data_IF_800092020862
#
_entry.id   IF_800092020862
#
_cell.length_a   1.000
_cell.length_b   1.000
_cell.length_c   1.000
_cell.angle_alpha   90.00
_cell.angle_beta   90.00
_cell.angle_gamma   90.00
#
_symmetry.space_group_name_H-M   'P 1'
#
loop_
_entity.id
_entity.type
_entity.pdbx_description
1 polymer ?
#
# COMPACT_ATOMS: atom_id res chain seq x y z
N UNK A 1 24.38 37.97 -7.91
CA UNK A 1 25.04 36.82 -9.08
C UNK A 1 26.15 36.50 -8.75
N UNK A 2 26.47 35.80 -8.20
CA UNK A 2 27.28 34.47 -8.37
C UNK A 2 26.70 33.25 -7.56
N UNK A 3 27.13 31.76 -8.41
CA UNK A 3 27.99 30.82 -7.79
C UNK A 3 28.89 30.31 -8.22
N UNK A 4 29.83 30.26 -7.33
CA UNK A 4 31.20 29.04 -7.53
C UNK A 4 30.66 28.10 -8.25
N UNK A 5 31.82 27.62 -9.54
CA UNK A 5 32.43 26.63 -9.96
C UNK A 5 33.04 26.15 -9.69
N UNK A 6 33.15 24.86 -10.06
CA UNK A 6 33.82 23.50 -9.55
C UNK A 6 35.35 23.69 -10.15
N UNK A 7 36.27 23.11 -9.97
CA UNK A 7 37.25 22.35 -10.11
C UNK A 7 38.10 21.69 -9.03
N UNK A 8 38.18 20.87 -8.52
CA UNK A 8 39.11 20.27 -7.49
C UNK A 8 39.91 18.92 -8.34
N UNK A 9 41.06 19.11 -8.75
CA UNK A 9 42.25 17.87 -9.12
C UNK A 9 42.38 16.49 -8.90
N UNK A 10 42.33 16.55 -10.32
CA UNK A 10 43.50 14.97 -10.47
C UNK A 10 44.45 14.65 -9.52
N UNK A 11 44.40 13.15 -9.67
CA UNK A 11 45.55 12.43 -9.60
C UNK A 11 46.45 11.63 -8.64
N UNK A 12 46.53 10.47 -8.62
CA UNK A 12 47.19 9.49 -8.44
C UNK A 12 47.72 8.75 -7.43
N UNK A 13 47.58 7.19 -7.04
CA UNK A 13 48.97 6.66 -6.59
C UNK A 13 48.57 5.31 -6.20
N UNK A 14 48.07 4.26 -7.18
CA UNK A 14 49.12 3.06 -7.53
C UNK A 14 49.45 2.27 -6.33
N UNK A 15 48.74 1.04 -5.45
CA UNK A 15 49.79 -0.09 -4.86
C UNK A 15 48.80 -1.37 -6.10
N UNK A 16 49.75 -2.19 -6.24
CA UNK A 16 49.38 -2.88 -7.32
C UNK A 16 50.16 -4.16 -6.64
N UNK A 17 49.74 -5.50 -6.25
CA UNK A 17 50.50 -6.77 -6.03
C UNK A 17 49.45 -7.78 -6.24
N UNK A 18 49.49 -8.44 -7.22
CA UNK A 18 49.78 -10.32 -7.68
C UNK A 18 48.92 -11.28 -6.98
N UNK A 19 47.99 -12.06 -7.76
CA UNK A 19 48.32 -12.65 -8.21
C UNK A 19 47.16 -13.28 -9.52
N UNK A 20 48.28 -13.67 -10.92
CA UNK A 20 47.30 -14.67 -11.91
C UNK A 20 48.12 -15.85 -12.13
N UNK A 21 47.69 -16.64 -13.08
CA UNK A 21 47.95 -17.82 -13.25
C UNK A 21 46.67 -18.92 -12.20
N UNK A 22 46.52 -20.39 -13.16
CA UNK A 22 46.38 -20.40 -14.32
C UNK A 22 45.38 -21.27 -15.00
N UNK A 23 45.24 -21.13 -16.10
CA UNK A 23 44.71 -22.06 -17.10
C UNK A 23 45.48 -23.27 -17.14
N UNK A 24 44.84 -24.45 -16.35
CA UNK A 24 44.88 -25.81 -16.55
C UNK A 24 43.36 -26.74 -16.56
N UNK A 25 43.07 -27.29 -17.60
CA UNK A 25 41.52 -28.11 -17.41
C UNK A 25 42.48 -29.22 -16.92
N UNK A 26 42.12 -29.47 -15.06
CA UNK A 26 41.67 -30.49 -14.70
C UNK A 26 40.52 -30.05 -13.69
N UNK A 27 39.70 -31.52 -14.20
CA UNK A 27 38.49 -31.52 -13.71
C UNK A 27 38.77 -32.37 -12.51
N UNK A 28 38.38 -32.05 -11.44
CA UNK A 28 38.48 -32.86 -10.58
C UNK A 28 37.23 -33.87 -10.13
N UNK A 29 37.66 -35.52 -10.29
CA UNK A 29 36.82 -36.57 -9.48
C UNK A 29 35.53 -35.88 -8.76
N UNK A 30 34.59 -36.26 -8.72
CA UNK A 30 33.54 -35.63 -7.95
C UNK A 30 33.71 -36.44 -6.37
N UNK A 31 33.94 -35.95 -5.23
CA UNK A 31 33.52 -37.07 -3.96
C UNK A 31 32.31 -37.48 -4.13
N UNK A 32 32.25 -38.58 -3.87
CA UNK A 32 31.74 -39.81 -3.25
C UNK A 32 30.97 -39.43 -2.25
N UNK A 33 29.63 -39.04 -2.10
CA UNK A 33 29.22 -39.06 -0.51
C UNK A 33 28.86 -38.00 -0.26
N UNK A 34 27.62 -37.33 -0.46
CA UNK A 34 27.09 -36.35 0.26
C UNK A 34 25.41 -36.52 -0.04
N UNK A 35 25.11 -37.95 0.25
CA UNK A 35 23.84 -38.31 0.50
C UNK A 35 23.45 -37.77 2.08
N UNK A 36 22.70 -36.25 2.02
CA UNK A 36 22.63 -35.91 3.31
C UNK A 36 22.22 -34.73 3.34
N UNK A 37 22.02 -33.68 2.13
CA UNK A 37 21.42 -32.20 2.30
C UNK A 37 20.18 -32.81 1.83
N UNK A 38 19.26 -31.96 3.67
CA UNK A 38 17.72 -31.48 3.44
C UNK A 38 17.38 -30.71 2.34
N UNK A 39 16.89 -30.77 1.68
CA UNK A 39 15.73 -29.62 0.84
C UNK A 39 15.98 -28.39 0.35
N UNK A 40 16.38 -29.07 -0.94
CA UNK A 40 16.42 -27.91 -1.83
C UNK A 40 15.32 -26.86 -1.43
N UNK A 41 15.25 -25.69 -0.89
CA UNK A 41 14.23 -24.90 -0.79
C UNK A 41 13.70 -24.57 -1.90
N UNK A 42 12.32 -25.39 -2.10
CA UNK A 42 12.17 -25.04 -3.48
C UNK A 42 11.01 -23.45 -3.44
N UNK A 43 12.20 -22.52 -3.68
CA UNK A 43 11.61 -21.23 -4.13
C UNK A 43 10.87 -21.55 -4.98
N UNK A 44 8.88 -21.38 -4.19
CA UNK A 44 7.67 -21.14 -4.55
C UNK A 44 7.88 -19.41 -5.27
N UNK A 45 8.61 -19.25 -5.98
CA UNK A 45 8.83 -17.56 -6.48
C UNK A 45 6.82 -17.80 -6.53
N UNK A 46 6.17 -17.26 -5.36
CA UNK A 46 4.69 -17.09 -6.13
C UNK A 46 5.06 -16.23 -7.20
N UNK A 47 4.36 -16.97 -8.40
CA UNK A 47 3.81 -16.42 -9.75
C UNK A 47 3.01 -14.98 -9.14
N UNK A 48 3.94 -13.82 -9.59
CA UNK A 48 2.53 -12.34 -9.91
C UNK A 48 1.44 -13.09 -10.11
N UNK A 49 0.12 -12.52 -9.64
CA UNK A 49 -1.09 -13.30 -9.71
C UNK A 49 -1.46 -12.57 -11.10
N UNK A 50 -1.77 -13.36 -11.75
CA UNK A 50 -2.46 -12.98 -13.74
C UNK A 50 -3.52 -12.06 -13.51
N UNK A 51 -3.25 -11.14 -14.62
CA UNK A 51 -3.59 -9.56 -14.09
C UNK A 51 -5.55 -10.13 -14.57
N UNK A 52 -6.45 -10.65 -14.89
CA UNK A 52 -7.58 -10.88 -14.26
C UNK A 52 -7.63 -10.97 -13.00
N UNK A 53 -6.89 -11.95 -12.28
CA UNK A 53 -6.73 -12.43 -10.74
C UNK A 53 -6.67 -10.97 -10.37
N UNK A 54 -5.84 -10.10 -10.48
CA UNK A 54 -5.71 -8.69 -9.90
C UNK A 54 -6.73 -7.40 -9.56
N UNK A 55 -7.07 -7.93 -11.15
CA UNK A 55 -8.53 -6.99 -11.28
C UNK A 55 -9.52 -7.32 -10.17
N UNK A 56 -10.34 -8.74 -10.30
CA UNK A 56 -10.87 -9.56 -9.42
C UNK A 56 -10.51 -9.30 -7.46
N UNK A 57 -9.47 -9.14 -7.40
CA UNK A 57 -8.85 -8.76 -6.07
C UNK A 57 -8.97 -7.65 -5.82
N UNK A 58 -8.61 -6.85 -6.80
CA UNK A 58 -8.87 -5.07 -6.30
C UNK A 58 -10.60 -4.74 -5.96
N UNK A 59 -11.57 -5.34 -7.30
CA UNK A 59 -13.04 -5.18 -7.03
C UNK A 59 -14.22 -5.58 -5.98
N UNK A 60 -13.12 -6.94 -5.27
CA UNK A 60 -13.46 -7.28 -4.15
C UNK A 60 -13.28 -6.36 -2.92
N UNK A 61 -12.41 -6.45 -2.74
CA UNK A 61 -11.64 -5.06 -1.73
C UNK A 61 -12.15 -3.85 -1.49
N UNK A 62 -12.64 -3.44 -2.96
CA UNK A 62 -13.49 -1.81 -2.90
C UNK A 62 -14.42 -2.35 -2.68
N UNK A 63 -15.32 -3.48 -3.27
CA UNK A 63 -16.61 -3.59 -2.33
C UNK A 63 -16.56 -4.28 -0.73
N UNK A 64 -15.47 -4.31 0.16
CA UNK A 64 -15.56 -4.05 0.84
C UNK A 64 -15.19 -6.00 1.97
N UNK A 65 -15.10 -6.52 0.99
CA UNK A 65 -14.09 -8.00 0.89
C UNK A 65 -12.69 -7.54 1.00
N UNK A 66 -11.88 -7.27 1.54
CA UNK A 66 -10.50 -6.81 2.19
C UNK A 66 -9.79 -8.34 2.50
N UNK A 67 -10.26 -9.53 2.63
CA UNK A 67 -9.71 -10.62 3.92
C UNK A 67 -8.90 -11.11 3.25
N UNK A 68 -9.10 -11.34 1.33
CA UNK A 68 -7.49 -11.59 0.92
C UNK A 68 -6.74 -10.74 -0.11
N UNK A 69 -6.89 -9.91 -0.02
CA UNK A 69 -6.50 -8.66 -0.89
C UNK A 69 -4.85 -8.43 0.12
N UNK A 70 -3.67 -8.25 -1.33
CA UNK A 70 -2.47 -8.80 -0.95
C UNK A 70 -1.53 -7.28 -1.43
N UNK A 71 -2.21 -6.30 -1.75
CA UNK A 71 -1.72 -4.98 -1.95
C UNK A 71 -1.39 -4.84 -3.61
N UNK A 72 -1.14 -3.65 -4.06
CA UNK A 72 -1.42 -3.54 -5.19
C UNK A 72 -0.17 -3.45 -6.03
N UNK A 73 0.48 -4.30 -6.12
CA UNK A 73 1.47 -5.36 -6.46
C UNK A 73 0.84 -5.39 -8.15
N UNK A 74 1.84 -4.94 -9.16
CA UNK A 74 0.98 -5.46 -10.36
C UNK A 74 -0.17 -4.45 -10.76
N UNK A 75 -0.67 -3.66 -10.24
CA UNK A 75 -2.07 -3.02 -10.40
C UNK A 75 -1.27 -1.26 -11.03
N UNK A 76 -0.29 -1.26 -11.49
CA UNK A 76 0.55 0.15 -11.87
C UNK A 76 -0.34 1.06 -12.93
N UNK A 77 -1.02 -0.26 -13.85
CA UNK A 77 -1.54 0.99 -15.07
C UNK A 77 -3.26 1.59 -15.06
N UNK A 78 -3.60 2.51 -15.09
CA UNK A 78 -4.92 3.10 -15.13
C UNK A 78 -5.98 2.50 -15.71
N UNK A 79 -5.58 1.54 -17.17
CA UNK A 79 -6.27 0.85 -17.48
C UNK A 79 -7.01 -0.79 -16.58
N UNK A 80 -5.92 -0.83 -15.48
CA UNK A 80 -5.83 -1.92 -14.99
C UNK A 80 -7.46 -1.39 -13.62
N UNK A 81 -7.06 -0.71 -13.02
CA UNK A 81 -7.98 0.62 -12.49
C UNK A 81 -9.33 1.00 -13.13
N UNK A 82 -9.26 1.18 -14.00
CA UNK A 82 -10.80 1.44 -14.45
C UNK A 82 -11.51 0.33 -14.68
N UNK A 83 -10.40 -0.88 -14.85
CA UNK A 83 -11.38 -2.14 -15.40
C UNK A 83 -11.63 -2.63 -13.77
N UNK A 84 -11.48 -2.87 -12.81
CA UNK A 84 -11.36 -3.22 -11.62
C UNK A 84 -12.28 -2.08 -10.97
N UNK A 85 -12.40 -0.75 -10.65
CA UNK A 85 -13.71 -0.17 -10.29
C UNK A 85 -14.88 -0.40 -10.75
N UNK A 86 -14.72 -0.83 -12.22
CA UNK A 86 -15.86 -0.96 -12.69
C UNK A 86 -16.81 0.85 -13.62
N UNK A 87 -18.07 0.80 -13.85
CA UNK A 87 -18.74 2.06 -14.32
C UNK A 87 -18.32 2.93 -13.10
N UNK A 88 -18.24 4.17 -13.56
CA UNK A 88 -18.14 5.74 -12.81
C UNK A 88 -19.16 6.83 -13.71
N UNK A 89 -19.49 7.53 -12.93
CA UNK A 89 -20.12 8.96 -13.17
C UNK A 89 -19.50 9.57 -13.54
N UNK A 90 -18.47 10.24 -12.87
CA UNK A 90 -17.54 11.70 -13.28
C UNK A 90 -16.28 10.77 -12.86
N UNK A 91 -15.20 10.99 -13.50
CA UNK A 91 -14.07 11.31 -13.02
C UNK A 91 -13.48 12.55 -12.86
N UNK A 92 -12.36 13.45 -11.90
CA UNK A 92 -11.69 13.98 -11.86
C UNK A 92 -10.44 14.04 -11.32
N UNK A 93 -9.56 14.66 -12.49
CA UNK A 93 -8.37 14.77 -12.32
C UNK A 93 -7.69 16.36 -11.90
N UNK A 94 -7.00 16.12 -10.59
CA UNK A 94 -5.88 17.19 -10.40
C UNK A 94 -4.92 16.78 -9.65
N UNK A 95 -3.56 18.07 -9.35
CA UNK A 95 -2.67 17.92 -8.60
C UNK A 95 -2.84 18.38 -7.05
N UNK A 96 -2.43 17.36 -6.07
CA UNK A 96 -2.37 17.36 -4.44
C UNK A 96 -0.93 17.24 -4.06
N UNK A 97 -0.57 17.98 -2.81
CA UNK A 97 0.77 17.97 -2.11
C UNK A 97 0.55 16.62 -0.94
N UNK A 98 1.61 15.69 -0.72
CA UNK A 98 1.38 14.65 0.35
C UNK A 98 2.21 14.73 0.52
N UNK A 99 2.92 15.13 2.04
CA UNK A 99 3.96 14.85 2.66
C UNK A 99 5.30 15.35 2.20
N UNK A 100 5.19 16.51 1.00
CA UNK A 100 5.97 16.95 0.80
C UNK A 100 6.24 16.84 -1.03
N UNK A 101 5.47 15.29 -1.26
CA UNK A 101 5.73 14.76 -2.64
C UNK A 101 4.12 15.32 -3.41
N UNK A 102 4.75 15.77 -5.12
CA UNK A 102 3.39 15.71 -5.98
C UNK A 102 2.85 14.51 -6.48
N UNK A 103 1.28 14.58 -6.57
CA UNK A 103 0.76 13.26 -7.04
C UNK A 103 -0.08 13.83 -8.19
N UNK A 104 -0.93 13.25 -8.65
CA UNK A 104 -1.84 13.67 -9.64
C UNK A 104 -2.90 12.93 -9.28
N UNK A 105 -3.74 13.27 -8.61
CA UNK A 105 -5.02 12.35 -8.16
C UNK A 105 -6.12 12.20 -8.98
N UNK A 106 -6.68 11.31 -9.05
CA UNK A 106 -7.94 10.90 -9.70
C UNK A 106 -8.51 11.01 -8.99
N UNK A 107 -9.76 11.22 -9.00
CA UNK A 107 -11.39 11.01 -7.83
C UNK A 107 -12.22 10.78 -8.61
N UNK A 108 -12.61 9.69 -8.44
CA UNK A 108 -14.05 8.37 -9.31
C UNK A 108 -14.96 8.85 -8.14
N UNK A 109 -15.72 9.29 -8.98
CA UNK A 109 -17.76 9.21 -8.48
C UNK A 109 -18.26 8.12 -8.85
N UNK A 110 -18.97 7.27 -8.48
CA UNK A 110 -19.30 6.17 -8.81
C UNK A 110 -20.94 5.97 -8.18
N UNK A 111 -21.92 5.22 -9.07
CA UNK A 111 -23.32 5.19 -8.51
C UNK A 111 -23.60 3.93 -7.64
N UNK A 112 -22.46 3.20 -7.30
CA UNK A 112 -22.62 2.09 -6.44
C UNK A 112 -21.68 2.30 -5.00
N UNK A 113 -21.75 1.91 -3.80
CA UNK A 113 -20.48 1.84 -2.67
C UNK A 113 -19.56 1.13 -3.21
N UNK A 114 -18.29 1.84 -2.92
CA UNK A 114 -17.67 3.16 -2.02
C UNK A 114 -18.04 4.16 -2.99
N UNK A 115 -18.78 5.00 -3.09
CA UNK A 115 -19.25 6.24 -3.91
C UNK A 115 -17.81 7.02 -4.40
N UNK A 116 -17.25 7.27 -3.54
CA UNK A 116 -15.90 8.41 -3.98
C UNK A 116 -14.75 7.34 -3.77
N UNK A 117 -14.02 7.37 -4.73
CA UNK A 117 -12.46 6.67 -4.58
C UNK A 117 -11.27 7.52 -5.37
N UNK A 118 -10.37 7.66 -4.65
CA UNK A 118 -9.17 8.70 -4.62
C UNK A 118 -8.16 7.67 -5.39
N UNK A 119 -7.23 7.58 -6.46
CA UNK A 119 -6.46 6.90 -6.88
C UNK A 119 -5.35 8.27 -7.39
N UNK A 120 -3.79 7.65 -6.25
CA UNK A 120 -2.99 8.94 -6.07
C UNK A 120 -1.79 8.21 -6.95
N UNK A 121 -1.38 9.03 -8.22
CA UNK A 121 -0.36 8.84 -8.93
C UNK A 121 1.04 9.90 -8.76
N UNK A 122 2.20 8.95 -8.61
CA UNK A 122 3.34 10.75 -8.54
C UNK A 122 3.73 11.16 -9.20
N UNK A 123 4.06 12.34 -9.51
CA UNK A 123 4.37 13.14 -10.58
C UNK A 123 5.51 12.81 -10.62
N UNK A 124 5.93 12.40 -12.14
CA UNK A 124 7.35 12.11 -12.54
C UNK A 124 8.27 10.52 -12.13
N UNK A 125 7.17 10.21 -11.64
CA UNK A 125 7.75 8.81 -11.75
C UNK A 125 6.91 7.45 -12.58
N UNK A 126 7.00 8.12 -13.45
CA UNK A 126 5.63 6.98 -14.53
C UNK A 126 4.73 6.67 -14.83
N UNK A 127 4.72 7.14 -13.04
CA UNK A 127 2.15 7.43 -13.50
C UNK A 127 2.37 5.48 -12.74
N UNK A 128 2.86 5.44 -12.10
CA UNK A 128 2.62 4.09 -11.45
C UNK A 128 1.34 4.68 -10.42
N UNK A 129 0.38 3.91 -9.97
CA UNK A 129 -0.52 3.69 -8.42
C UNK A 129 0.19 3.96 -7.46
N UNK A 130 0.49 4.61 -6.95
CA UNK A 130 0.89 4.70 -5.26
C UNK A 130 -0.35 4.25 -4.28
N UNK A 131 -1.24 5.34 -4.01
CA UNK A 131 -2.13 4.95 -3.58
C UNK A 131 -3.83 4.92 -3.82
N UNK A 132 -4.94 3.86 -3.35
CA UNK A 132 -5.91 3.41 -3.58
C UNK A 132 -6.49 3.85 -2.01
N UNK A 133 -7.77 5.19 -2.30
CA UNK A 133 -8.31 5.24 -1.07
C UNK A 133 -9.56 5.58 -1.50
N UNK A 134 -10.32 4.90 -0.06
CA UNK A 134 -12.09 5.34 -0.17
C UNK A 134 -12.89 5.08 0.95
N UNK A 135 -13.44 5.57 1.46
CA UNK A 135 -14.58 5.02 2.68
C UNK A 135 -15.57 3.88 2.33
N UNK A 136 -15.25 2.80 3.11
CA UNK A 136 -16.12 1.43 3.36
C UNK A 136 -17.12 1.45 2.65
N UNK A 137 -17.93 0.71 2.28
CA UNK A 137 -19.25 0.50 2.55
C UNK A 137 -19.59 -0.07 3.90
N UNK A 138 -21.22 0.51 4.47
CA UNK A 138 -21.30 0.09 5.50
C UNK A 138 -21.41 -1.62 5.57
N UNK A 139 -21.12 -1.71 6.96
CA UNK A 139 -20.95 -3.15 7.65
C UNK A 139 -20.29 -3.87 7.34
N UNK A 140 -19.11 -3.28 6.92
CA UNK A 140 -17.68 -3.71 6.88
C UNK A 140 -17.26 -3.98 8.19
N UNK A 141 -16.83 -5.61 8.36
CA UNK A 141 -16.59 -5.94 10.00
C UNK A 141 -15.02 -5.92 9.87
N UNK A 142 -14.82 -4.55 11.05
CA UNK A 142 -12.77 -4.43 11.44
C UNK A 142 -12.18 -5.50 12.34
N UNK A 143 -13.09 -5.68 13.31
CA UNK A 143 -12.77 -6.94 14.10
C UNK A 143 -12.23 -8.32 13.40
N UNK A 144 -13.49 -8.38 12.97
CA UNK A 144 -12.89 -10.03 12.21
C UNK A 144 -11.92 -9.90 10.85
N UNK A 145 -11.76 -8.89 9.96
CA UNK A 145 -10.51 -8.41 9.38
C UNK A 145 -9.64 -8.62 10.16
N UNK A 146 -9.43 -7.37 11.42
CA UNK A 146 -8.23 -7.50 12.35
C UNK A 146 -7.74 -9.05 12.53
N UNK A 147 -8.57 -9.78 13.57
CA UNK A 147 -8.90 -11.12 13.83
C UNK A 147 -7.89 -11.82 12.75
N UNK A 148 -8.22 -11.97 11.16
CA UNK A 148 -8.05 -12.78 10.66
C UNK A 148 -6.37 -12.25 9.58
N UNK A 149 -6.46 -10.98 9.80
CA UNK A 149 -5.06 -10.64 9.13
C UNK A 149 -3.73 -10.74 10.34
N UNK A 150 -4.64 -10.60 11.50
CA UNK A 150 -3.15 -10.33 12.92
C UNK A 150 -2.84 -9.08 13.09
N UNK A 151 -2.25 -9.11 14.36
CA UNK A 151 -1.26 -7.63 14.53
C UNK A 151 -1.03 -6.73 13.67
N UNK A 152 -1.48 -5.49 13.68
CA UNK A 152 -1.13 -4.40 12.55
C UNK A 152 0.86 -4.34 12.63
N UNK A 153 1.63 -4.20 11.54
CA UNK A 153 2.82 -3.60 11.75
C UNK A 153 3.18 -2.62 12.94
N UNK A 154 1.83 -1.53 12.90
CA UNK A 154 2.35 -0.14 13.65
C UNK A 154 0.89 0.33 13.66
N UNK A 155 0.60 0.73 14.89
CA UNK A 155 -0.47 1.69 14.60
C UNK A 155 -0.56 2.62 15.99
N UNK A 156 -0.75 3.68 14.76
CA UNK A 156 -0.87 5.31 15.20
C UNK A 156 -2.22 5.79 15.33
N UNK A 157 -2.20 6.18 16.62
CA UNK A 157 -3.12 6.36 17.52
C UNK A 157 -3.39 8.47 16.90
N UNK A 158 -4.46 8.94 17.30
CA UNK A 158 -4.86 10.03 17.70
C UNK A 158 -4.26 10.57 16.59
N UNK A 159 -4.45 10.50 15.12
CA UNK A 159 -3.27 11.10 13.82
C UNK A 159 -4.56 11.93 13.11
N UNK A 160 -5.83 11.60 13.54
CA UNK A 160 -7.00 12.14 12.99
C UNK A 160 -7.86 12.19 14.00
N UNK A 161 -8.87 13.61 14.25
CA UNK A 161 -10.58 13.29 14.57
C UNK A 161 -11.41 13.45 13.43
N UNK A 162 -12.36 12.94 13.45
CA UNK A 162 -13.55 12.63 13.23
C UNK A 162 -15.00 13.29 14.18
N UNK A 163 -15.83 14.07 13.19
CA UNK A 163 -16.86 14.58 14.17
C UNK A 163 -17.54 13.65 14.79
N UNK A 164 -17.10 13.77 16.57
CA UNK A 164 -18.09 12.42 17.49
C UNK A 164 -16.63 11.27 17.35
N UNK A 165 -15.82 11.42 16.83
CA UNK A 165 -14.71 10.24 17.06
C UNK A 165 -13.30 10.47 16.97
N UNK A 166 -12.37 9.65 17.53
CA UNK A 166 -11.14 9.78 17.33
C UNK A 166 -10.66 8.27 16.16
N UNK A 167 -9.69 8.61 15.30
CA UNK A 167 -9.01 8.20 14.68
C UNK A 167 -8.16 7.64 14.65
N UNK A 168 -7.55 6.04 15.28
CA UNK A 168 -6.46 5.17 14.70
C UNK A 168 -6.33 4.58 13.39
N UNK A 169 -4.95 4.92 13.34
CA UNK A 169 -4.49 4.15 11.72
C UNK A 169 -3.48 2.81 12.63
N UNK A 170 -4.58 1.46 11.58
CA UNK A 170 -3.35 0.29 11.90
C UNK A 170 -3.15 0.06 10.26
N UNK A 171 -1.85 0.10 10.72
CA UNK A 171 -0.80 -0.18 9.36
C UNK A 171 -0.39 -1.58 9.48
N UNK A 172 -0.63 -2.12 8.33
CA UNK A 172 -0.22 -3.58 7.60
C UNK A 172 0.24 -3.12 6.42
N UNK A 173 1.41 -2.53 6.39
CA UNK A 173 2.76 -2.46 5.50
C UNK A 173 3.21 -3.38 4.41
N UNK A 174 2.67 -4.56 5.21
CA UNK A 174 3.57 -5.91 4.64
C UNK A 174 2.57 -6.70 3.64
N UNK A 175 1.11 -5.89 3.59
CA UNK A 175 0.04 -6.48 3.03
C UNK A 175 -0.18 -5.40 2.03
N UNK A 176 0.45 -4.20 1.82
CA UNK A 176 -0.23 -2.83 1.56
C UNK A 176 -1.55 -2.32 1.66
N UNK A 177 -1.91 -2.18 3.36
CA UNK A 177 -3.34 -1.61 3.70
C UNK A 177 -3.02 -0.43 5.04
N UNK A 178 -3.34 0.07 4.87
CA UNK A 178 -3.81 0.96 6.00
C UNK A 178 -5.57 1.16 6.29
N UNK A 179 -5.83 0.38 7.42
CA UNK A 179 -7.17 0.93 7.67
C UNK A 179 -7.47 1.30 9.53
N UNK A 180 -8.33 2.84 8.73
CA UNK A 180 -8.63 3.63 9.40
C UNK A 180 -9.59 3.63 10.41
N UNK A 181 -9.45 3.00 11.71
CA UNK A 181 -10.13 2.75 12.91
C UNK A 181 -10.93 3.58 13.23
N UNK A 182 -12.25 3.98 13.39
CA UNK A 182 -12.63 5.07 14.11
C UNK A 182 -13.39 4.66 15.02
N UNK A 183 -13.18 5.54 16.22
CA UNK A 183 -13.54 4.87 17.87
C UNK A 183 -14.62 6.19 18.17
N UNK A 184 -15.89 6.11 18.93
CA UNK A 184 -16.41 7.08 19.15
C UNK A 184 -16.04 7.65 20.65
N UNK A 185 -16.25 8.77 20.79
CA UNK A 185 -15.91 9.67 21.51
C UNK A 185 -16.84 9.39 22.92
N UNK A 186 -18.00 9.31 22.54
CA UNK A 186 -18.73 8.47 23.73
C UNK A 186 -18.82 7.39 24.64
N UNK A 187 -18.52 7.34 25.75
CA UNK A 187 -18.31 6.51 26.48
C UNK A 187 -19.14 5.22 26.38
N UNK A 188 -20.44 5.16 25.83
CA UNK A 188 -21.29 4.32 26.25
C UNK A 188 -20.71 3.06 24.88
N UNK A 189 -20.59 4.01 23.99
CA UNK A 189 -19.24 2.47 22.54
C UNK A 189 -18.12 2.85 22.80
N UNK A 190 -17.73 3.06 23.98
CA UNK A 190 -15.80 3.66 23.70
C UNK A 190 -15.15 2.57 23.21
N UNK A 191 -15.50 0.91 23.09
CA UNK A 191 -15.26 -0.48 23.03
C UNK A 191 -15.08 -0.68 21.32
N UNK A 192 -16.60 0.21 20.57
CA UNK A 192 -16.99 -0.17 19.24
C UNK A 192 -15.94 0.61 18.42
N UNK A 193 -15.54 0.04 17.73
CA UNK A 193 -14.68 0.54 16.51
C UNK A 193 -15.25 0.50 14.88
N UNK A 194 -15.28 1.30 14.04
CA UNK A 194 -15.90 1.11 13.00
C UNK A 194 -14.63 1.50 11.56
N UNK A 195 -14.76 0.67 10.31
CA UNK A 195 -13.87 1.21 9.42
C UNK A 195 -13.97 2.51 9.24
N UNK A 196 -13.35 3.55 9.18
CA UNK A 196 -13.78 4.43 8.61
C UNK A 196 -13.04 5.24 7.42
N UNK A 197 -12.13 4.33 7.12
CA UNK A 197 -11.24 4.85 5.53
C UNK A 197 -10.30 3.23 5.45
N UNK A 198 -10.04 3.12 4.21
CA UNK A 198 -8.93 2.05 3.59
C UNK A 198 -7.88 2.50 2.31
N UNK A 199 -7.12 2.32 3.23
CA UNK A 199 -6.00 2.77 2.04
C UNK A 199 -5.40 1.39 1.60
N UNK A 200 -5.31 1.48 -0.09
CA UNK A 200 -4.36 0.07 -0.30
C UNK A 200 -3.18 1.22 -1.25
N UNK A 201 -2.00 0.16 -0.88
CA UNK A 201 -0.67 0.31 -1.44
C UNK A 201 -0.06 -0.52 -2.18
N UNK A 202 0.82 -0.48 -2.49
CA UNK A 202 2.47 -1.83 -2.99
C UNK A 202 2.71 -1.98 -1.50
N UNK A 203 2.51 -3.68 -0.97
CA UNK A 203 3.64 -3.93 0.25
C UNK A 203 4.90 -2.66 0.07
N UNK A 204 5.48 -2.59 1.36
CA UNK A 204 6.23 -1.76 1.59
C UNK A 204 6.97 -2.28 3.20
N UNK A 205 7.22 -1.19 3.66
CA UNK A 205 8.17 -0.74 5.17
C UNK A 205 6.85 0.69 5.91
N UNK A 206 7.41 0.43 7.03
CA UNK A 206 6.66 1.27 7.97
C UNK A 206 7.54 2.49 7.53
N UNK A 207 8.87 3.02 7.16
CA UNK A 207 9.39 3.72 6.96
C UNK A 207 9.15 4.34 5.83
N UNK A 208 8.76 3.93 5.16
CA UNK A 208 8.24 3.97 3.50
C UNK A 208 6.89 5.09 3.89
N UNK A 209 6.11 3.63 3.99
CA UNK A 209 4.80 4.33 4.47
C UNK A 209 4.90 5.96 5.57
N UNK A 210 5.62 6.22 6.11
CA UNK A 210 5.58 7.67 6.65
C UNK A 210 6.36 8.87 6.07
N UNK A 211 7.35 8.20 5.14
CA UNK A 211 8.01 9.12 4.03
C UNK A 211 6.87 9.10 2.59
N UNK A 212 6.28 8.64 2.51
CA UNK A 212 5.46 8.18 0.93
C UNK A 212 4.21 8.68 0.64
N UNK A 213 3.88 7.49 1.53
CA UNK A 213 2.08 7.25 1.60
C UNK A 213 1.38 8.30 2.33
N UNK A 214 1.54 8.47 3.97
CA UNK A 214 1.14 8.59 5.01
C UNK A 214 -0.65 8.75 5.39
N UNK A 215 -0.88 9.17 6.37
CA UNK A 215 -2.52 8.80 6.24
C UNK A 215 -3.52 9.57 5.11
N UNK A 216 -4.55 9.88 4.69
CA UNK A 216 -5.44 10.53 4.18
C UNK A 216 -5.15 11.98 4.37
N UNK A 217 -5.57 13.15 3.60
CA UNK A 217 -5.99 14.08 3.77
C UNK A 217 -7.14 14.31 4.40
N UNK A 218 -8.39 13.58 4.23
CA UNK A 218 -9.59 13.58 4.68
C UNK A 218 -10.22 12.32 5.00
N UNK A 219 -11.00 12.65 6.21
CA UNK A 219 -12.29 11.89 6.77
C UNK A 219 -13.14 12.18 6.47
N UNK A 220 -14.30 11.76 6.13
CA UNK A 220 -15.59 12.12 6.45
C UNK A 220 -15.99 11.65 7.37
N UNK A 221 -17.10 12.92 8.23
CA UNK A 221 -17.69 12.73 9.71
C UNK A 221 -18.02 11.01 9.97
N UNK A 222 -17.18 10.58 11.17
CA UNK A 222 -18.06 9.50 11.66
C UNK A 222 -19.65 9.41 11.81
N UNK A 223 -19.65 8.17 10.79
CA UNK A 223 -21.53 7.71 10.58
C UNK A 223 -21.80 7.62 12.05
N UNK A 224 -22.47 8.28 12.50
CA UNK A 224 -23.82 8.35 12.79
C UNK A 224 -24.91 7.20 12.80
N UNK A 225 -24.62 5.93 13.26
CA UNK A 225 -26.23 5.22 13.31
C UNK A 225 -27.00 6.21 13.19
N UNK A 226 -27.43 6.76 11.95
CA UNK A 226 -28.64 7.11 11.73
C UNK A 226 -29.63 6.01 11.92
N UNK A 227 -30.02 5.74 13.56
CA UNK A 227 -31.23 4.41 13.61
C UNK A 227 -32.44 5.02 12.70
N UNK A 228 -33.12 4.40 12.28
CA UNK A 228 -34.48 4.17 11.28
C UNK A 228 -34.72 5.52 11.74
N UNK A 229 -34.67 6.63 10.42
CA UNK A 229 -35.30 7.52 10.60
C UNK A 229 -36.90 7.52 10.66
N UNK A 230 -37.37 7.39 12.38
CA UNK A 230 -38.83 7.11 12.33
C UNK A 230 -39.74 8.19 11.26
N UNK A 231 -40.91 7.69 10.73
CA UNK A 231 -41.56 8.01 9.62
C UNK A 231 -42.02 9.69 10.13
#
# INVERSE_FOLDING_TARGET
MAPFDRTNRRRSARCAWLWLLALTGCRPPAPAGCDGCPGRAVSTQAEAPGREAAIEALRRAVAGDLVGFQGLTGMEDRQLLAAALGPYVRATEEERVRLGWRYRVLTIERTAAPRRIEAWFPVGDGGSLAVLEWEPPPGVDLEGLVGTWGAPDQIVKERRAAPGAVVEELLYVRRGATLSAARPVDQANAGVRSLAHVQLYAPTTVVHWHTRIGAGPELHPYPRDEGPRSP
#
